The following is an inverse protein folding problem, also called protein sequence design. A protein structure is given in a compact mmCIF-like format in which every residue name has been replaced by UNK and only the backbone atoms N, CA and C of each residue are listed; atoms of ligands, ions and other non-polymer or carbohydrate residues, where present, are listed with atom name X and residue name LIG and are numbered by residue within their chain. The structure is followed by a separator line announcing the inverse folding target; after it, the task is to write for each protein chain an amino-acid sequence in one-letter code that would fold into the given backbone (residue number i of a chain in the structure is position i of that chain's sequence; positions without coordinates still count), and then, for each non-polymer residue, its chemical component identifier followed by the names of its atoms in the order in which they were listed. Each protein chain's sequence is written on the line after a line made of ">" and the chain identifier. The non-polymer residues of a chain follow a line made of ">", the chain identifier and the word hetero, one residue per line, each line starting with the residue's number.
data_IF_073168700361
#
_entry.id   IF_073168700361
#
_cell.length_a   1.000
_cell.length_b   1.000
_cell.length_c   1.000
_cell.angle_alpha   90.00
_cell.angle_beta   90.00
_cell.angle_gamma   90.00
#
_symmetry.space_group_name_H-M   'P 1'
#
loop_
_entity.id
_entity.type
_entity.pdbx_description
1 polymer ?
#
# COMPACT_ATOMS: atom_id res chain seq x y z
N UNK A 1 60.96 8.71 -13.05
CA UNK A 1 59.74 8.59 -13.34
C UNK A 1 59.43 7.29 -13.79
N UNK A 2 58.31 6.39 -13.43
CA UNK A 2 57.62 6.13 -12.07
C UNK A 2 57.27 4.68 -12.09
N UNK A 3 57.51 4.37 -10.76
CA UNK A 3 57.39 2.92 -10.47
C UNK A 3 55.10 2.90 -9.74
N UNK A 4 54.48 3.03 -10.11
CA UNK A 4 53.47 2.78 -9.79
C UNK A 4 52.57 1.61 -9.20
N UNK A 5 52.27 1.43 -8.42
CA UNK A 5 52.36 -0.13 -7.38
C UNK A 5 50.97 -0.56 -7.72
N UNK A 6 50.66 -1.73 -7.90
CA UNK A 6 49.49 -2.43 -7.97
C UNK A 6 48.84 -2.72 -6.89
N UNK A 7 47.98 -1.94 -6.07
CA UNK A 7 47.59 -2.23 -5.33
C UNK A 7 45.49 -1.66 -4.68
N UNK A 8 44.53 -2.34 -5.58
CA UNK A 8 43.42 -2.32 -5.74
C UNK A 8 42.91 -3.27 -4.63
N UNK A 9 42.40 -3.36 -3.71
CA UNK A 9 41.72 -4.80 -3.13
C UNK A 9 40.71 -4.98 -3.52
N UNK A 10 40.75 -6.12 -3.34
CA UNK A 10 39.12 -7.22 -3.55
C UNK A 10 38.38 -6.71 -2.49
N UNK A 11 36.97 -6.08 -2.31
CA UNK A 11 36.24 -6.06 -1.71
C UNK A 11 35.57 -7.30 -2.03
N UNK A 12 35.84 -8.46 -1.89
CA UNK A 12 34.93 -9.31 -1.83
C UNK A 12 33.51 -9.09 -0.58
N UNK A 13 32.05 -8.87 -0.97
CA UNK A 13 31.06 -8.71 -0.50
C UNK A 13 30.31 -9.07 -1.37
N UNK A 14 29.56 -10.62 -0.92
CA UNK A 14 28.71 -11.33 -0.19
C UNK A 14 27.64 -11.37 -1.96
N UNK A 15 28.06 -13.10 -2.35
CA UNK A 15 27.50 -13.84 -2.88
C UNK A 15 25.87 -13.51 -2.60
N UNK A 16 24.49 -13.65 -3.07
CA UNK A 16 23.22 -13.43 -2.43
C UNK A 16 22.49 -13.11 -3.88
N UNK A 17 22.79 -13.91 -5.41
CA UNK A 17 21.58 -13.22 -6.66
C UNK A 17 20.75 -13.95 -5.91
N UNK A 18 19.11 -13.13 -6.17
CA UNK A 18 18.24 -12.96 -7.08
C UNK A 18 17.38 -11.46 -6.49
N UNK A 19 17.06 -11.00 -7.04
CA UNK A 19 16.39 -9.78 -7.36
C UNK A 19 16.48 -9.27 -8.86
N UNK A 20 16.48 -9.62 -10.24
CA UNK A 20 16.32 -9.08 -11.19
C UNK A 20 15.29 -10.11 -11.80
N UNK A 21 14.20 -9.77 -11.97
CA UNK A 21 13.16 -11.01 -12.54
C UNK A 21 11.64 -11.09 -11.44
N UNK A 22 11.10 -9.80 -11.39
CA UNK A 22 9.02 -9.74 -12.04
C UNK A 22 9.11 -8.73 -12.15
N UNK A 23 8.85 -7.72 -13.06
CA UNK A 23 7.19 -7.11 -13.50
C UNK A 23 6.23 -8.22 -13.35
N UNK A 24 5.96 -8.89 -12.22
CA UNK A 24 4.82 -9.22 -11.83
C UNK A 24 3.55 -8.49 -12.70
N UNK A 25 2.84 -9.12 -13.09
CA UNK A 25 1.61 -8.07 -13.72
C UNK A 25 1.01 -8.50 -12.33
N UNK A 26 1.01 -7.54 -11.11
CA UNK A 26 0.20 -7.48 -10.38
C UNK A 26 -0.75 -7.93 -10.66
N UNK A 27 -2.03 -9.01 -10.19
CA UNK A 27 -3.12 -9.26 -10.33
C UNK A 27 -4.14 -8.33 -9.47
N UNK A 28 -4.32 -7.47 -9.86
CA UNK A 28 -5.06 -6.33 -10.26
C UNK A 28 -6.46 -6.72 -9.20
N UNK A 29 -6.03 -6.83 -8.11
CA UNK A 29 -7.29 -8.07 -7.15
C UNK A 29 -7.69 -7.39 -5.84
N UNK A 30 -8.38 -7.67 -4.98
CA UNK A 30 -8.76 -6.74 -3.80
C UNK A 30 -7.53 -6.92 -2.86
N UNK A 31 -6.35 -7.59 -2.96
CA UNK A 31 -5.36 -7.29 -2.12
C UNK A 31 -4.79 -6.03 -2.36
N UNK A 32 -4.55 -5.45 -3.75
CA UNK A 32 -4.08 -4.63 -3.99
C UNK A 32 -4.90 -3.03 -3.87
N UNK A 33 -6.23 -3.30 -4.09
CA UNK A 33 -7.26 -2.17 -3.79
C UNK A 33 -7.04 -1.95 -2.26
N UNK A 34 -7.47 -2.70 -1.36
CA UNK A 34 -6.42 -2.38 0.13
C UNK A 34 -5.25 -1.78 0.50
N UNK A 35 -4.08 -2.19 -0.59
CA UNK A 35 -3.00 -1.35 -0.20
C UNK A 35 -3.19 -0.21 -0.89
N UNK A 36 -4.03 0.39 -1.99
CA UNK A 36 -4.05 1.46 -2.42
C UNK A 36 -5.01 2.37 -1.77
N UNK A 37 -6.09 1.90 -1.09
CA UNK A 37 -6.74 2.72 0.18
C UNK A 37 -5.93 2.84 1.59
N UNK A 38 -5.35 2.15 1.94
CA UNK A 38 -4.62 2.04 3.00
C UNK A 38 -3.65 3.33 3.14
N UNK A 39 -2.82 3.80 1.25
CA UNK A 39 -1.92 4.73 1.53
C UNK A 39 -3.09 5.93 0.97
N UNK A 40 -3.91 5.82 0.39
CA UNK A 40 -4.64 6.94 0.69
C UNK A 40 -5.19 7.40 1.72
N UNK A 41 -5.15 6.56 2.59
CA UNK A 41 -5.78 7.00 3.89
C UNK A 41 -4.91 7.84 4.63
N UNK A 42 -3.37 7.07 4.73
CA UNK A 42 -2.14 7.40 5.25
C UNK A 42 -1.92 9.05 4.90
N UNK A 43 -1.85 9.11 3.64
CA UNK A 43 -1.66 10.63 2.70
C UNK A 43 -2.38 11.75 3.15
N UNK A 44 -3.74 11.46 3.61
CA UNK A 44 -4.90 12.75 3.26
C UNK A 44 -5.78 12.71 4.27
N UNK A 45 -5.41 11.46 5.67
CA UNK A 45 -5.65 11.80 6.67
C UNK A 45 -4.60 11.49 7.91
N UNK A 46 -4.69 11.94 9.24
CA UNK A 46 -4.03 11.44 10.74
C UNK A 46 -4.15 10.09 10.80
N UNK A 47 -2.81 9.22 10.42
CA UNK A 47 -3.39 8.29 11.46
C UNK A 47 -4.06 7.88 12.61
N UNK A 48 -4.72 8.59 13.70
CA UNK A 48 -5.61 8.82 14.43
C UNK A 48 -6.92 8.88 14.01
N UNK A 49 -7.23 9.51 12.87
CA UNK A 49 -8.58 10.18 12.27
C UNK A 49 -9.68 8.82 12.23
N UNK A 50 -9.48 7.83 12.15
CA UNK A 50 -10.08 6.62 12.22
C UNK A 50 -10.07 5.91 13.31
N UNK A 51 -9.11 6.28 14.59
CA UNK A 51 -9.19 5.56 15.77
C UNK A 51 -9.37 6.62 16.96
N UNK A 52 -10.94 6.34 17.21
CA UNK A 52 -11.72 6.88 18.62
C UNK A 52 -10.88 5.77 19.34
N UNK A 53 -10.65 6.39 20.54
CA UNK A 53 -9.90 5.71 21.74
C UNK A 53 -8.77 4.80 21.40
N UNK A 54 -8.17 4.02 20.24
CA UNK A 54 -7.27 3.13 20.14
C UNK A 54 -7.74 2.02 19.33
N UNK A 55 -9.11 2.42 19.26
CA UNK A 55 -9.81 0.65 18.68
C UNK A 55 -8.96 0.36 17.74
N UNK A 56 -9.32 -0.67 17.31
CA UNK A 56 -8.45 -1.71 16.19
C UNK A 56 -9.55 -0.84 14.98
N UNK A 57 -8.20 -1.42 13.88
CA UNK A 57 -9.27 -1.07 12.36
C UNK A 57 -9.24 -2.25 11.81
N UNK A 58 -10.53 -2.37 11.50
CA UNK A 58 -11.33 -3.02 10.08
C UNK A 58 -11.03 -2.82 8.93
N UNK A 59 -10.98 -3.98 7.90
CA UNK A 59 -10.75 -3.83 6.86
C UNK A 59 -12.15 -4.13 5.72
N UNK A 60 -12.72 -3.93 5.44
CA UNK A 60 -13.69 -4.53 4.22
C UNK A 60 -13.40 -4.29 2.80
N UNK A 61 -13.21 -5.15 1.74
CA UNK A 61 -13.27 -5.08 0.11
C UNK A 61 -13.92 -5.77 -0.11
N UNK A 62 -15.20 -4.87 -0.94
CA UNK A 62 -16.36 -5.42 -1.50
C UNK A 62 -15.83 -5.16 -2.77
N UNK A 63 -16.79 -6.29 -3.89
CA UNK A 63 -16.72 -6.03 -5.37
C UNK A 63 -17.35 -5.18 -6.33
N UNK A 64 -18.06 -4.33 -6.66
CA UNK A 64 -18.63 -3.50 -7.18
C UNK A 64 -18.58 -2.99 -8.36
N UNK A 65 -19.08 -3.94 -9.49
CA UNK A 65 -19.16 -3.64 -10.89
C UNK A 65 -17.41 -3.93 -11.58
N UNK A 66 -17.33 -2.22 -12.17
CA UNK A 66 -15.77 -1.82 -12.37
C UNK A 66 -14.97 -1.81 -11.55
N UNK A 67 -15.07 -1.76 -10.26
CA UNK A 67 -14.22 -0.64 -9.27
C UNK A 67 -14.49 -1.55 -7.93
N UNK A 68 -13.92 -1.67 -6.85
CA UNK A 68 -13.68 -2.25 -5.38
C UNK A 68 -14.44 -0.72 -4.80
N UNK A 69 -14.87 -1.59 -3.88
CA UNK A 69 -15.08 -0.42 -2.82
C UNK A 69 -14.00 -1.35 -1.40
N UNK A 70 -13.39 -0.50 -0.41
CA UNK A 70 -13.04 -0.46 0.32
C UNK A 70 -13.03 0.26 1.70
N UNK A 71 -14.13 -0.11 2.68
CA UNK A 71 -14.09 0.28 4.08
C UNK A 71 -13.39 0.17 4.69
N UNK A 72 -12.86 1.07 5.62
CA UNK A 72 -11.50 1.17 6.90
C UNK A 72 -12.91 1.97 7.91
N UNK A 73 -12.76 1.25 8.92
CA UNK A 73 -13.61 1.81 9.74
C UNK A 73 -12.73 1.13 11.24
N UNK A 74 -12.98 1.77 12.51
CA UNK A 74 -13.00 1.39 13.58
C UNK A 74 -13.80 0.08 14.42
N UNK A 75 -13.36 -0.96 14.36
CA UNK A 75 -14.03 -2.23 15.10
C UNK A 75 -15.04 -1.83 16.26
N UNK A 76 -16.33 -2.44 15.79
CA UNK A 76 -17.24 -2.23 16.54
C UNK A 76 -18.27 -1.07 16.50
N UNK A 77 -18.38 0.20 15.90
CA UNK A 77 -18.47 1.08 15.31
C UNK A 77 -19.62 1.19 14.09
N UNK A 78 -20.68 1.82 14.67
CA UNK A 78 -21.52 2.49 12.93
C UNK A 78 -20.93 3.27 12.61
N UNK A 79 -19.91 4.05 12.12
CA UNK A 79 -19.70 5.22 11.80
C UNK A 79 -18.19 5.41 12.02
N UNK A 80 -17.63 6.49 11.53
CA UNK A 80 -16.35 7.23 11.97
C UNK A 80 -15.33 6.95 11.22
N UNK A 81 -15.28 6.17 9.52
CA UNK A 81 -14.53 5.23 8.85
C UNK A 81 -14.38 6.15 7.87
N UNK A 82 -13.40 5.08 7.15
CA UNK A 82 -13.30 6.15 5.36
C UNK A 82 -13.79 4.88 4.46
N UNK A 83 -14.68 5.11 3.41
CA UNK A 83 -14.78 4.57 2.34
C UNK A 83 -14.22 5.28 1.11
N UNK A 84 -13.68 4.27 -0.01
CA UNK A 84 -12.57 4.52 -0.69
C UNK A 84 -13.32 3.08 -1.91
N UNK A 85 -13.29 4.16 -3.21
CA UNK A 85 -13.76 3.63 -4.53
C UNK A 85 -12.66 3.52 -5.11
N UNK A 86 -11.98 2.37 -5.82
CA UNK A 86 -11.46 2.03 -6.68
C UNK A 86 -11.32 1.49 -7.86
N UNK A 87 -10.95 2.04 -8.88
CA UNK A 87 -11.20 1.70 -10.51
C UNK A 87 -10.81 0.38 -10.68
N UNK A 88 -10.97 -0.80 -11.03
CA UNK A 88 -10.24 -2.07 -11.56
C UNK A 88 -9.04 -1.81 -12.46
N UNK A 89 -9.62 -0.95 -13.31
CA UNK A 89 -8.74 -1.08 -14.52
C UNK A 89 -7.17 -0.49 -14.29
N UNK A 90 -7.19 0.63 -13.79
CA UNK A 90 -5.71 1.32 -13.09
C UNK A 90 -5.71 1.37 -11.86
N UNK A 91 -6.60 0.66 -10.60
CA UNK A 91 -6.18 0.95 -9.53
C UNK A 91 -6.32 2.48 -8.77
N UNK A 92 -6.47 3.07 -9.42
CA UNK A 92 -7.12 4.86 -8.76
C UNK A 92 -7.67 4.87 -8.11
N UNK A 93 -7.96 5.23 -7.13
CA UNK A 93 -8.79 5.85 -6.43
C UNK A 93 -9.88 6.88 -7.04
N UNK A 94 -10.78 6.72 -7.24
CA UNK A 94 -12.03 7.79 -7.58
C UNK A 94 -13.04 8.45 -7.02
N UNK A 95 -13.26 7.70 -5.90
CA UNK A 95 -14.16 8.36 -4.99
C UNK A 95 -13.71 7.83 -3.28
N UNK A 96 -13.46 9.10 -2.58
CA UNK A 96 -13.43 8.84 -1.13
C UNK A 96 -14.41 9.34 -0.13
N UNK A 97 -14.93 8.65 0.86
CA UNK A 97 -16.04 9.44 1.68
C UNK A 97 -15.95 8.88 3.27
N UNK A 98 -15.69 9.88 3.72
CA UNK A 98 -15.98 9.81 5.38
C UNK A 98 -17.55 9.50 5.70
N UNK A 99 -17.40 8.21 6.55
CA UNK A 99 -18.85 7.59 7.04
C UNK A 99 -19.01 8.56 8.46
N UNK A 100 -19.91 8.87 8.88
CA UNK A 100 -20.25 9.89 9.66
C UNK A 100 -21.27 9.00 10.48
#
# INVERSE_FOLDING_TARGET
>A
MGKLRIAAAIMLFWLGGCFEGQGQGVQKGPAEALAVAIAYSTSHYSKDAFRPDGARLEYAVHEVGDAWQVDLGPEGYLGGGLQVIIRKADMKVISALRTQ
#
